data_IF_351485042744
#
_entry.id   IF_351485042744
#
_cell.length_a   1.000
_cell.length_b   1.000
_cell.length_c   1.000
_cell.angle_alpha   90.00
_cell.angle_beta   90.00
_cell.angle_gamma   90.00
#
_symmetry.space_group_name_H-M   'P 1'
#
loop_
_entity.id
_entity.type
_entity.pdbx_description
1 polymer ?
#
# COMPACT_ATOMS: atom_id res chain seq x y z
N UNK A 1 -1.39 -0.79 -8.73
CA UNK A 1 -0.73 -2.07 -8.85
C UNK A 1 0.39 -2.34 -7.62
N UNK A 2 0.55 -3.86 -7.03
CA UNK A 2 1.04 -4.18 -6.03
C UNK A 2 2.43 -4.08 -6.74
N UNK A 3 3.40 -3.54 -6.32
CA UNK A 3 4.88 -3.24 -6.70
C UNK A 3 6.24 -3.65 -5.12
N UNK A 4 6.86 -4.01 -5.70
CA UNK A 4 8.21 -4.76 -4.85
C UNK A 4 8.67 -3.10 -4.25
N UNK A 5 8.30 -2.79 -2.91
CA UNK A 5 9.25 -1.75 -2.51
C UNK A 5 10.58 -2.47 -1.71
N UNK A 6 11.09 -2.07 -0.75
CA UNK A 6 12.28 -2.12 0.00
C UNK A 6 12.43 -3.20 1.03
N UNK A 7 10.96 -3.81 0.98
CA UNK A 7 10.86 -4.86 1.83
C UNK A 7 11.08 -5.19 3.30
N UNK A 8 11.63 -3.57 3.95
CA UNK A 8 12.07 -3.71 5.53
C UNK A 8 11.36 -3.93 6.38
N UNK A 9 9.98 -3.91 6.13
CA UNK A 9 9.09 -4.60 7.16
C UNK A 9 8.85 -6.21 7.34
N UNK A 10 9.39 -6.91 6.23
CA UNK A 10 9.29 -8.61 6.01
C UNK A 10 10.20 -8.63 7.23
N UNK A 11 10.93 -7.99 7.55
CA UNK A 11 12.59 -8.49 8.87
C UNK A 11 11.62 -8.71 10.22
N UNK A 12 10.46 -7.72 10.75
CA UNK A 12 9.97 -7.71 11.66
C UNK A 12 9.03 -8.24 12.05
N UNK A 13 8.25 -8.77 10.64
CA UNK A 13 6.87 -9.57 10.77
C UNK A 13 5.59 -9.11 10.46
N UNK A 14 5.66 -7.45 9.48
CA UNK A 14 4.67 -6.69 9.39
C UNK A 14 5.45 -6.85 7.92
N UNK A 15 4.72 -7.94 6.88
CA UNK A 15 4.53 -7.64 5.78
C UNK A 15 3.80 -6.83 4.90
N UNK A 16 4.62 -5.88 4.16
CA UNK A 16 3.76 -4.56 3.58
C UNK A 16 3.92 -4.63 2.18
N UNK A 17 2.96 -4.43 1.29
CA UNK A 17 2.89 -3.72 -0.03
C UNK A 17 2.99 -2.56 -0.92
N UNK A 18 3.63 -2.44 -1.29
CA UNK A 18 3.96 -1.10 -2.19
C UNK A 18 2.59 -0.88 -3.30
N UNK A 19 1.85 0.13 -3.24
CA UNK A 19 0.68 0.44 -4.23
C UNK A 19 1.48 1.98 -4.84
N UNK A 20 1.49 1.26 -6.40
CA UNK A 20 1.66 2.21 -7.60
C UNK A 20 0.02 2.43 -8.01
N UNK A 21 0.28 3.99 -8.39
CA UNK A 21 -1.15 4.69 -9.09
C UNK A 21 -0.59 4.96 -10.59
N UNK A 22 -0.98 4.17 -11.43
CA UNK A 22 -0.68 4.89 -12.79
C UNK A 22 -1.43 6.12 -13.34
N UNK A 23 -2.43 6.13 -12.61
CA UNK A 23 -3.63 7.30 -12.95
C UNK A 23 -3.00 8.52 -12.34
N UNK A 24 -1.94 9.66 -13.08
CA UNK A 24 -1.67 10.67 -12.61
C UNK A 24 -2.49 11.69 -11.92
N UNK A 25 -3.61 11.46 -12.25
CA UNK A 25 -4.92 12.58 -12.24
C UNK A 25 -5.72 12.25 -10.64
N UNK A 26 -4.98 11.03 -10.19
CA UNK A 26 -6.31 9.93 -9.57
C UNK A 26 -5.84 11.00 -8.18
N UNK A 27 -7.02 11.43 -7.36
CA UNK A 27 -6.59 12.18 -6.20
C UNK A 27 -6.47 11.17 -4.77
N UNK A 28 -4.98 11.30 -4.07
CA UNK A 28 -4.98 10.62 -3.10
C UNK A 28 -5.24 11.64 -1.62
N UNK A 29 -5.88 10.67 -0.65
CA UNK A 29 -5.67 11.28 0.57
C UNK A 29 -4.50 11.94 0.58
N UNK A 30 -4.44 12.93 2.38
CA UNK A 30 -3.39 13.46 3.00
C UNK A 30 -2.27 12.70 3.04
N UNK A 31 -1.16 12.83 3.61
CA UNK A 31 -0.13 11.99 4.17
C UNK A 31 -0.86 11.73 5.39
N UNK A 32 -0.57 10.35 5.60
CA UNK A 32 -1.34 9.50 6.68
C UNK A 32 -1.40 8.38 7.10
N UNK A 33 -2.50 7.68 7.93
CA UNK A 33 -2.31 6.22 8.39
C UNK A 33 -3.78 6.16 8.26
N UNK A 34 -4.39 5.37 7.48
CA UNK A 34 -5.53 5.03 6.98
C UNK A 34 -6.14 3.65 7.12
N UNK A 35 -7.54 3.01 8.05
CA UNK A 35 -8.32 2.23 7.45
C UNK A 35 -8.18 1.97 6.34
N UNK A 36 -8.39 1.07 5.45
CA UNK A 36 -8.77 0.45 4.62
C UNK A 36 -9.57 -1.13 4.54
N UNK A 37 -9.87 -0.92 3.43
CA UNK A 37 -10.38 -2.62 2.67
C UNK A 37 -10.04 -2.34 1.50
N UNK A 38 -9.07 -3.72 1.36
CA UNK A 38 -8.78 -3.99 0.14
C UNK A 38 -9.70 -5.45 -0.34
N UNK A 39 -9.94 -5.04 -1.67
CA UNK A 39 -10.45 -6.55 -2.68
C UNK A 39 -8.92 -6.91 -3.45
N UNK A 40 -8.88 -8.37 -3.91
CA UNK A 40 -8.10 -9.24 -4.19
C UNK A 40 -8.74 -10.27 -4.72
N UNK A 41 -9.03 -10.67 -6.46
CA UNK A 41 -9.57 -11.83 -6.75
C UNK A 41 -10.66 -11.98 -5.70
N UNK A 42 -11.66 -11.19 -5.57
CA UNK A 42 -13.35 -11.23 -5.06
C UNK A 42 -12.77 -11.16 -3.48
N UNK A 43 -11.61 -11.59 -2.78
CA UNK A 43 -11.40 -11.94 -1.83
C UNK A 43 -11.56 -9.94 -0.77
N UNK A 44 -12.20 -10.09 0.25
CA UNK A 44 -11.80 -8.60 0.99
C UNK A 44 -10.84 -8.89 2.11
N UNK A 45 -9.87 -8.44 2.34
CA UNK A 45 -9.35 -7.80 3.79
C UNK A 45 -9.23 -6.67 4.23
N UNK A 46 -9.03 -6.73 5.64
CA UNK A 46 -8.75 -5.09 6.38
C UNK A 46 -7.62 -4.95 6.23
N UNK A 47 -7.00 -4.00 6.36
CA UNK A 47 -5.84 -3.31 7.01
C UNK A 47 -5.43 -1.56 6.92
N UNK A 48 -3.85 -1.56 7.36
CA UNK A 48 -3.35 -0.37 7.28
C UNK A 48 -2.52 0.41 6.42
N UNK A 49 -3.00 1.60 5.53
CA UNK A 49 -2.45 1.71 4.97
C UNK A 49 -1.91 3.43 5.31
N UNK A 50 -0.71 3.47 4.78
CA UNK A 50 0.00 4.51 5.52
C UNK A 50 0.61 5.27 3.55
N UNK A 51 -0.09 6.44 3.89
CA UNK A 51 0.74 7.62 3.03
C UNK A 51 1.59 8.41 3.18
N UNK A 52 2.85 8.37 3.13
CA UNK A 52 4.15 9.04 3.92
C UNK A 52 4.60 9.39 2.18
N UNK A 53 6.40 10.43 2.97
CA UNK A 53 7.15 10.77 1.63
C UNK A 53 8.06 10.12 2.26
N UNK A 54 9.01 9.47 1.05
CA UNK A 54 10.09 8.68 1.28
C UNK A 54 11.33 9.99 1.02
N UNK A 55 12.26 10.71 1.95
CA UNK A 55 13.16 11.59 1.53
C UNK A 55 14.25 11.02 0.83
N UNK A 56 14.28 11.22 -1.21
CA UNK A 56 15.44 10.54 -1.50
C UNK A 56 16.38 11.48 -1.76
N UNK A 57 17.26 10.97 -2.36
CA UNK A 57 18.65 12.03 -3.02
C UNK A 57 18.13 13.04 -3.81
N UNK A 58 17.36 12.86 -4.28
CA UNK A 58 16.50 13.42 -5.70
C UNK A 58 15.49 14.53 -5.17
N UNK A 59 14.75 14.11 -3.94
CA UNK A 59 13.46 14.76 -3.83
C UNK A 59 12.42 13.87 -2.79
N UNK A 60 11.49 14.32 -2.77
CA UNK A 60 10.44 13.73 -1.82
C UNK A 60 9.18 13.07 -2.76
N UNK A 61 9.56 11.54 -2.80
CA UNK A 61 8.72 10.86 -3.86
C UNK A 61 7.51 10.34 -2.48
N UNK A 62 5.78 10.42 -3.03
CA UNK A 62 4.87 9.95 -1.94
C UNK A 62 4.72 8.64 -2.05
N UNK A 63 4.85 7.71 -1.25
CA UNK A 63 4.65 6.47 -1.39
C UNK A 63 3.60 6.22 -0.75
N UNK A 64 2.80 5.34 -0.78
CA UNK A 64 1.80 4.64 -0.46
C UNK A 64 2.06 3.12 0.09
N UNK A 65 1.78 2.73 1.26
CA UNK A 65 2.59 1.12 1.53
C UNK A 65 0.73 0.82 2.43
N UNK A 66 0.47 -0.57 2.37
CA UNK A 66 -0.54 -1.45 2.98
C UNK A 66 0.10 -2.47 3.76
N UNK A 67 -0.80 -2.92 5.16
CA UNK A 67 -0.35 -3.63 5.26
C UNK A 67 -1.89 -4.53 6.02
N UNK A 68 -2.01 -5.83 5.19
CA UNK A 68 -3.12 -6.72 5.34
C UNK A 68 -3.18 -7.56 6.66
N UNK A 69 -4.41 -7.18 7.12
CA UNK A 69 -4.18 -8.52 8.24
C UNK A 69 -4.61 -9.58 8.17
N UNK A 70 -3.95 -10.18 8.34
CA UNK A 70 -4.27 -11.96 8.23
C UNK A 70 -4.07 -12.50 6.71
N UNK A 71 -3.13 -12.00 6.24
CA UNK A 71 -2.61 -12.04 4.85
C UNK A 71 -1.48 -12.71 4.66
N UNK A 72 -1.49 -13.96 3.57
CA UNK A 72 -0.42 -14.51 4.07
C UNK A 72 0.04 -14.69 1.87
N UNK A 73 -0.66 -13.78 1.27
CA UNK A 73 -0.42 -14.55 -0.24
C UNK A 73 0.94 -13.42 -0.60
N UNK A 74 1.75 -13.77 -2.15
CA UNK A 74 2.59 -13.12 -2.59
C UNK A 74 1.46 -12.55 -3.79
N UNK A 75 1.11 -11.04 -4.05
CA UNK A 75 0.34 -10.59 -5.08
C UNK A 75 1.16 -9.41 -5.30
N UNK A 76 2.63 -9.65 -5.60
CA UNK A 76 3.77 -9.06 -6.39
C UNK A 76 3.11 -8.84 -7.97
N UNK A 77 2.77 -7.42 -8.40
CA UNK A 77 2.38 -7.07 -9.73
C UNK A 77 0.64 -7.47 -10.03
N UNK A 78 0.28 -7.93 -8.89
CA UNK A 78 -1.48 -7.62 -9.13
C UNK A 78 -1.83 -6.18 -8.83
N UNK A 79 -3.34 -5.83 -9.62
CA UNK A 79 -3.82 -4.88 -9.51
C UNK A 79 -4.77 -5.49 -7.78
N UNK A 80 -5.33 -4.34 -7.11
CA UNK A 80 -5.89 -4.31 -5.67
C UNK A 80 -6.38 -2.94 -5.56
N UNK A 81 -7.80 -3.76 -5.49
CA UNK A 81 -8.63 -2.24 -5.26
C UNK A 81 -9.06 -2.10 -3.87
N UNK A 82 -8.25 -0.54 -3.55
CA UNK A 82 -8.32 0.07 -2.13
C UNK A 82 -9.61 0.64 -2.11
N UNK A 83 -10.41 0.45 -0.97
CA UNK A 83 -11.12 1.37 -0.26
C UNK A 83 -10.79 2.15 1.22
N UNK A 84 -10.76 3.37 1.12
CA UNK A 84 -10.65 3.90 2.36
C UNK A 84 -11.84 4.32 3.37
N UNK A 85 -11.90 3.42 4.64
CA UNK A 85 -12.36 3.69 5.79
C UNK A 85 -12.71 4.81 6.33
N UNK A 86 -11.29 4.96 7.11
CA UNK A 86 -11.02 6.39 8.41
C UNK A 86 -9.14 7.00 7.83
#
# INVERSE_FOLDING_TARGET
FVVKGQQLGNTIGYPTANIEIPEVYKLTPKNGVYVVKATHQNNSYFGMLNIGNRPTVSGKDKTIEVHLFNFDLDIYGDSIKIEFLH
#
